data_IF_124357920420
#
_entry.id   IF_124357920420
#
_cell.length_a   1.000
_cell.length_b   1.000
_cell.length_c   1.000
_cell.angle_alpha   90.00
_cell.angle_beta   90.00
_cell.angle_gamma   90.00
#
_symmetry.space_group_name_H-M   'P 1'
#
loop_
_entity.id
_entity.type
_entity.pdbx_description
1 polymer ?
#
# COMPACT_ATOMS: atom_id res chain seq x y z
N UNK A 1 6.58 -1.81 12.68
CA UNK A 1 7.25 -1.35 11.96
C UNK A 1 6.27 -1.24 10.65
N UNK A 2 6.46 -0.33 9.69
CA UNK A 2 5.66 -0.20 8.41
C UNK A 2 6.95 -0.66 7.44
N UNK A 3 6.05 -1.36 7.00
CA UNK A 3 6.67 -2.31 5.44
C UNK A 3 7.51 -1.26 4.10
N UNK A 4 7.87 -1.29 3.65
CA UNK A 4 8.67 -0.21 2.76
C UNK A 4 7.64 -0.27 1.54
N UNK A 5 6.80 -1.14 1.09
CA UNK A 5 5.26 -0.66 0.63
C UNK A 5 4.60 0.49 1.03
N UNK A 6 4.19 0.41 2.52
CA UNK A 6 3.64 1.20 3.24
C UNK A 6 4.16 2.45 2.90
N UNK A 7 5.13 2.86 3.15
CA UNK A 7 6.07 3.98 3.30
C UNK A 7 5.81 4.95 1.84
N UNK A 8 6.42 3.93 1.11
CA UNK A 8 6.56 4.12 -0.33
C UNK A 8 5.08 4.83 -0.73
N UNK A 9 3.50 4.13 -0.43
CA UNK A 9 2.11 5.05 -0.77
C UNK A 9 2.17 6.05 -0.11
N UNK A 10 2.87 6.19 1.27
CA UNK A 10 2.40 7.49 1.95
C UNK A 10 2.88 8.43 1.89
N UNK A 11 4.70 8.55 1.29
CA UNK A 11 5.61 9.01 0.46
C UNK A 11 4.62 9.41 -0.83
N UNK A 12 3.97 9.05 -1.79
CA UNK A 12 3.51 8.59 -3.01
C UNK A 12 2.07 9.93 -3.01
N UNK A 13 1.28 9.32 -2.02
CA UNK A 13 0.28 9.84 -1.27
C UNK A 13 0.17 11.83 -0.74
N UNK A 14 1.26 11.76 -0.35
CA UNK A 14 1.79 13.09 0.35
C UNK A 14 2.78 13.38 -1.10
N UNK A 15 2.58 13.25 -1.95
CA UNK A 15 4.18 13.68 -3.33
C UNK A 15 5.10 14.55 -2.74
N UNK A 16 5.61 13.42 -1.58
CA UNK A 16 7.06 14.04 -0.90
C UNK A 16 7.89 14.99 -1.97
N UNK A 17 8.34 14.05 -3.13
CA UNK A 17 9.00 14.50 -4.16
C UNK A 17 8.64 15.80 -4.23
N UNK A 18 8.49 16.81 -4.41
CA UNK A 18 7.71 17.86 -4.99
C UNK A 18 8.58 18.63 -3.69
N UNK A 19 8.35 18.92 -2.45
CA UNK A 19 9.18 19.61 -1.69
C UNK A 19 10.67 19.60 -1.50
N UNK A 20 10.49 18.05 -1.97
CA UNK A 20 12.45 17.49 -1.91
C UNK A 20 12.80 18.07 -3.11
N UNK A 21 12.40 18.92 -4.20
CA UNK A 21 12.68 19.15 -5.33
C UNK A 21 13.30 18.07 -6.59
N UNK A 22 12.97 17.21 -6.01
CA UNK A 22 13.17 15.97 -7.30
C UNK A 22 12.00 16.08 -8.48
N UNK A 23 12.53 16.03 -10.20
CA UNK A 23 11.68 16.18 -10.87
C UNK A 23 10.45 15.37 -11.39
N UNK A 24 10.26 14.09 -10.49
CA UNK A 24 9.23 13.12 -10.70
C UNK A 24 9.40 12.14 -9.96
N UNK A 25 7.88 11.39 -9.33
CA UNK A 25 8.63 10.45 -8.24
C UNK A 25 9.63 9.57 -8.76
N UNK A 26 9.53 9.34 -10.28
CA UNK A 26 10.77 8.28 -10.27
C UNK A 26 12.49 8.85 -9.94
N UNK A 27 12.54 9.89 -10.17
CA UNK A 27 13.63 11.31 -9.67
C UNK A 27 13.83 10.48 -8.35
N UNK A 28 12.85 10.30 -7.57
CA UNK A 28 12.72 10.29 -6.08
C UNK A 28 13.17 8.79 -5.46
N UNK A 29 12.48 8.16 -6.59
CA UNK A 29 12.33 6.45 -5.61
C UNK A 29 13.83 5.74 -6.34
N UNK A 30 14.48 6.37 -7.53
CA UNK A 30 15.82 6.41 -7.56
C UNK A 30 17.02 6.74 -6.82
N UNK A 31 16.25 8.09 -5.94
CA UNK A 31 17.60 8.62 -5.63
C UNK A 31 17.26 8.06 -4.03
N UNK A 32 16.28 7.77 -3.39
CA UNK A 32 15.89 7.85 -2.35
C UNK A 32 15.72 5.97 -1.98
N UNK A 33 15.53 5.20 -2.27
CA UNK A 33 15.47 3.69 -2.54
C UNK A 33 16.24 3.08 -3.68
N UNK A 34 17.13 3.54 -4.49
CA UNK A 34 17.80 2.72 -5.06
C UNK A 34 16.87 2.04 -6.61
N UNK A 35 15.69 2.57 -6.45
CA UNK A 35 14.95 1.26 -7.00
C UNK A 35 14.09 1.88 -8.75
N UNK A 36 13.84 0.93 -9.79
CA UNK A 36 13.13 1.46 -10.57
C UNK A 36 11.99 2.19 -10.57
N UNK A 37 11.39 3.01 -12.05
CA UNK A 37 9.95 2.94 -11.62
C UNK A 37 8.91 1.90 -11.26
N UNK A 38 9.53 0.70 -12.24
CA UNK A 38 8.25 -0.65 -12.40
C UNK A 38 8.44 -1.23 -10.81
N UNK A 39 9.59 -1.13 -10.23
CA UNK A 39 9.35 -1.33 -8.88
C UNK A 39 8.57 -0.36 -7.49
N UNK A 40 8.95 0.66 -7.98
CA UNK A 40 7.98 2.06 -7.35
C UNK A 40 6.45 1.52 -7.22
N UNK A 41 5.64 1.31 -8.77
CA UNK A 41 4.65 1.23 -8.66
C UNK A 41 4.35 -0.37 -8.53
N UNK A 42 5.31 -1.37 -8.48
CA UNK A 42 4.65 -2.43 -7.88
C UNK A 42 4.49 -2.55 -6.15
N UNK A 43 5.73 -1.62 -5.71
CA UNK A 43 5.44 -1.69 -3.89
C UNK A 43 4.05 -0.55 -3.91
N UNK A 44 3.47 -0.07 -4.70
CA UNK A 44 2.11 1.17 -4.53
C UNK A 44 1.08 -0.49 -5.01
N UNK A 45 0.85 -1.12 -5.74
CA UNK A 45 0.40 -2.31 -5.70
C UNK A 45 -0.19 -3.11 -4.38
N UNK A 46 1.04 -3.85 -4.14
CA UNK A 46 1.22 -4.52 -2.86
C UNK A 46 0.85 -3.58 -2.16
N UNK A 47 0.69 -2.45 -1.38
CA UNK A 47 0.96 -1.61 -0.43
C UNK A 47 -1.08 -1.22 -0.36
N UNK A 48 -1.45 -1.56 -1.59
CA UNK A 48 -2.96 -1.57 -1.88
C UNK A 48 -3.75 -3.01 -1.63
N UNK A 49 -2.91 -3.63 -2.05
CA UNK A 49 -3.72 -5.40 -1.76
C UNK A 49 -3.38 -5.79 -0.29
N UNK A 50 -2.26 -5.29 0.13
CA UNK A 50 -1.96 -5.56 1.79
C UNK A 50 -3.18 -4.07 3.01
N UNK A 51 -3.57 -3.42 2.31
CA UNK A 51 -4.45 -2.61 2.92
C UNK A 51 -5.74 -3.22 2.40
N UNK A 52 -6.40 -3.78 1.33
CA UNK A 52 -7.52 -4.65 1.16
C UNK A 52 -7.58 -5.81 1.54
N UNK A 53 -6.23 -6.48 2.29
CA UNK A 53 -6.95 -7.55 2.85
C UNK A 53 -6.67 -7.04 4.70
N UNK A 54 -5.78 -6.41 4.73
CA UNK A 54 -6.49 -6.00 6.40
C UNK A 54 -7.74 -5.42 6.18
N UNK A 55 -8.30 -4.56 5.58
CA UNK A 55 -9.87 -4.32 5.87
C UNK A 55 -10.67 -5.46 5.76
N UNK A 56 -10.33 -6.65 4.89
CA UNK A 56 -11.24 -8.01 4.90
C UNK A 56 -11.13 -8.51 6.09
N UNK A 57 -10.06 -8.48 6.67
CA UNK A 57 -9.93 -9.35 7.92
C UNK A 57 -10.61 -8.49 8.56
N UNK A 58 -10.30 -7.19 8.98
CA UNK A 58 -11.18 -6.56 10.09
C UNK A 58 -12.32 -6.14 10.26
N UNK A 59 -12.73 -6.26 8.85
CA UNK A 59 -14.55 -6.42 8.41
C UNK A 59 -14.54 -7.71 9.36
N UNK A 60 -14.12 -8.52 9.46
CA UNK A 60 -14.44 -9.76 10.26
C UNK A 60 -15.56 -10.30 9.27
N UNK A 61 -15.61 -11.96 9.37
CA UNK A 61 -16.49 -12.85 8.82
C UNK A 61 -18.03 -12.54 9.43
N UNK A 62 -18.61 -11.55 9.32
CA UNK A 62 -20.08 -11.59 9.37
C UNK A 62 -21.12 -12.62 8.69
N UNK A 63 -20.30 -12.69 7.82
CA UNK A 63 -20.82 -13.74 6.37
C UNK A 63 -20.78 -15.37 7.05
N UNK A 64 -20.21 -15.76 7.81
CA UNK A 64 -20.36 -17.29 8.01
C UNK A 64 -21.46 -17.13 9.61
N UNK A 65 -22.17 -16.67 9.75
CA UNK A 65 -23.14 -17.63 10.81
C UNK A 65 -24.25 -17.90 9.51
N UNK A 66 -23.40 -19.51 9.03
CA UNK A 66 -24.61 -20.50 9.14
C UNK A 66 -25.04 -20.74 10.55
N UNK A 67 -26.29 -19.77 10.83
CA UNK A 67 -27.10 -20.52 11.98
C UNK A 67 -27.58 -21.66 11.62
N UNK A 68 -26.88 -22.69 11.44
CA UNK A 68 -27.74 -24.22 12.16
C UNK A 68 -28.53 -24.24 13.19
N UNK A 69 -29.47 -23.81 12.73
CA UNK A 69 -30.65 -23.65 13.86
C UNK A 69 -31.94 -24.48 12.92
N UNK A 70 -31.97 -25.41 13.10
CA UNK A 70 -33.03 -26.18 12.68
C UNK A 70 -33.61 -27.47 13.99
N UNK A 71 -34.53 -27.04 13.91
CA UNK A 71 -35.46 -27.39 14.82
C UNK A 71 -35.75 -27.73 16.48
#
# INVERSE_FOLDING_TARGET
>A
MASLAARVRDAHAARVWVPLGHSSWESYCRAEFGISRAQAYRLLDVARALAAIHDAVTAGPETSRTRDNDP
#
